data_IF_952366809621
#
_entry.id   IF_952366809621
#
_cell.length_a   1.000
_cell.length_b   1.000
_cell.length_c   1.000
_cell.angle_alpha   90.00
_cell.angle_beta   90.00
_cell.angle_gamma   90.00
#
_symmetry.space_group_name_H-M   'P 1'
#
loop_
_entity.id
_entity.type
_entity.pdbx_description
1 polymer ?
#
# COMPACT_ATOMS: atom_id res chain seq x y z
N UNK A 1 -16.25 12.21 -16.66
CA UNK A 1 -15.93 12.02 -15.61
C UNK A 1 -15.20 11.97 -14.95
N UNK A 2 -15.14 12.71 -13.90
CA UNK A 2 -14.15 13.44 -12.98
C UNK A 2 -12.94 12.81 -12.62
N UNK A 3 -11.39 13.10 -12.61
CA UNK A 3 -10.38 13.11 -12.13
C UNK A 3 -10.25 12.88 -10.80
N UNK A 4 -10.22 11.75 -10.03
CA UNK A 4 -9.99 11.78 -8.91
C UNK A 4 -8.47 11.51 -8.21
N UNK A 5 -8.00 10.86 -8.74
CA UNK A 5 -6.31 10.70 -9.00
C UNK A 5 -5.33 10.94 -10.22
N UNK A 6 -4.52 12.33 -10.13
CA UNK A 6 -3.47 12.41 -10.99
C UNK A 6 -2.36 12.88 -10.14
N UNK A 7 -1.51 11.71 -10.91
CA UNK A 7 0.05 12.15 -10.71
C UNK A 7 0.55 12.37 -12.03
N UNK A 8 1.78 13.59 -11.61
CA UNK A 8 2.50 14.46 -12.17
C UNK A 8 4.00 14.49 -12.34
N UNK A 9 4.53 13.96 -13.40
CA UNK A 9 6.02 13.82 -13.55
C UNK A 9 6.88 13.29 -12.08
N UNK A 10 5.74 11.90 -11.41
CA UNK A 10 6.19 11.43 -10.26
C UNK A 10 7.48 11.02 -10.24
N UNK A 11 8.50 11.10 -9.46
CA UNK A 11 9.55 10.78 -9.12
C UNK A 11 9.52 10.10 -7.37
N UNK A 12 10.93 8.80 -6.94
CA UNK A 12 10.85 9.06 -5.66
C UNK A 12 11.92 8.07 -5.89
N UNK A 13 13.13 9.14 -4.97
CA UNK A 13 14.19 9.24 -5.09
C UNK A 13 14.96 7.98 -3.34
N UNK A 14 15.68 7.10 -2.96
CA UNK A 14 15.70 6.85 -1.59
C UNK A 14 17.44 6.53 -1.39
N UNK A 15 17.97 7.31 -0.61
CA UNK A 15 19.62 7.06 0.04
C UNK A 15 19.78 5.63 0.06
N UNK A 16 20.41 4.87 0.04
CA UNK A 16 21.11 3.72 0.29
C UNK A 16 22.13 4.01 1.26
N UNK A 17 22.39 3.02 2.36
CA UNK A 17 23.65 3.06 3.37
C UNK A 17 23.67 4.49 4.53
N UNK A 18 23.10 5.48 4.21
CA UNK A 18 22.44 5.82 5.61
C UNK A 18 21.29 5.52 6.39
N UNK A 19 22.22 4.42 7.46
CA UNK A 19 21.14 4.37 8.80
C UNK A 19 22.48 6.19 9.59
N UNK A 20 20.92 6.90 10.16
CA UNK A 20 21.38 7.69 10.27
C UNK A 20 21.60 7.47 11.71
N UNK A 21 23.15 7.81 12.51
CA UNK A 21 23.67 7.38 13.38
C UNK A 21 22.98 8.15 14.40
N UNK A 22 21.30 7.82 15.07
CA UNK A 22 20.64 8.17 15.70
C UNK A 22 20.86 9.09 17.14
N UNK A 23 22.43 9.57 16.91
CA UNK A 23 22.47 10.25 18.55
C UNK A 23 23.27 11.82 18.14
N UNK A 24 22.30 12.75 18.23
CA UNK A 24 22.89 14.11 17.99
C UNK A 24 24.44 14.48 18.36
N UNK A 25 25.10 13.73 19.46
CA UNK A 25 26.50 13.87 19.72
C UNK A 25 27.26 13.29 18.26
N UNK A 26 27.30 12.28 18.01
CA UNK A 26 28.04 11.56 16.84
C UNK A 26 27.61 12.25 15.91
N UNK A 27 26.92 12.69 15.62
CA UNK A 27 26.50 13.68 13.94
C UNK A 27 27.56 15.09 14.31
N UNK A 28 27.26 15.58 15.79
CA UNK A 28 28.28 16.55 15.59
C UNK A 28 29.49 16.38 15.86
N UNK A 29 30.32 15.25 16.13
CA UNK A 29 31.64 14.40 16.28
C UNK A 29 31.77 14.53 15.14
N UNK A 30 31.10 13.98 14.30
CA UNK A 30 31.56 13.32 12.78
C UNK A 30 31.80 14.86 11.98
N UNK A 31 30.80 15.98 11.96
CA UNK A 31 30.88 17.29 11.54
C UNK A 31 32.03 17.60 12.04
N UNK A 32 32.37 17.52 13.24
CA UNK A 32 33.84 17.99 14.37
C UNK A 32 35.07 17.43 13.62
N UNK A 33 34.83 16.34 13.01
CA UNK A 33 35.89 15.83 12.29
C UNK A 33 36.41 16.02 11.16
N UNK A 34 35.57 16.33 10.18
CA UNK A 34 35.27 17.01 8.85
C UNK A 34 35.57 18.41 8.88
N UNK A 35 35.92 18.86 9.82
CA UNK A 35 35.97 20.40 9.76
C UNK A 35 37.47 20.97 10.04
N UNK A 36 37.72 19.80 10.84
CA UNK A 36 39.43 19.82 11.14
C UNK A 36 40.26 18.92 10.44
N UNK A 37 39.64 17.82 9.01
CA UNK A 37 40.20 17.26 8.53
C UNK A 37 40.86 15.75 8.95
N UNK A 38 40.26 15.71 10.39
CA UNK A 38 40.93 14.37 11.09
C UNK A 38 39.71 13.29 10.52
N UNK A 39 39.91 12.22 10.55
CA UNK A 39 39.49 11.13 10.57
C UNK A 39 38.48 10.71 11.19
N UNK A 40 37.34 10.23 10.72
CA UNK A 40 36.12 10.15 11.70
C UNK A 40 36.16 8.79 12.47
N UNK A 41 36.08 8.84 13.80
CA UNK A 41 36.23 8.45 14.83
C UNK A 41 34.82 6.73 14.48
N UNK A 42 34.11 7.23 13.57
CA UNK A 42 32.88 6.07 13.56
C UNK A 42 33.50 5.52 12.48
N UNK A 43 33.98 5.40 11.78
CA UNK A 43 34.49 5.26 10.23
C UNK A 43 34.06 3.39 10.51
N UNK A 44 33.59 2.35 9.96
CA UNK A 44 32.84 1.10 10.16
C UNK A 44 34.39 0.31 9.54
N UNK A 45 35.05 -0.39 10.41
CA UNK A 45 36.31 -1.29 9.98
C UNK A 45 35.67 -1.83 8.57
N UNK A 46 35.64 -2.37 7.36
CA UNK A 46 35.87 -3.15 6.79
C UNK A 46 35.11 -2.23 5.31
N UNK A 47 34.76 -0.91 5.03
CA UNK A 47 33.97 -0.59 4.33
C UNK A 47 34.69 0.84 3.60
N UNK A 48 35.16 0.42 2.45
CA UNK A 48 35.90 1.23 1.13
C UNK A 48 34.69 2.49 1.32
N UNK A 49 34.83 3.36 2.22
CA UNK A 49 33.99 4.46 2.25
C UNK A 49 34.18 5.53 0.20
N UNK A 50 34.04 4.72 -0.43
CA UNK A 50 33.23 5.20 -2.52
C UNK A 50 31.99 6.18 -1.91
N UNK A 51 32.91 7.55 -1.70
CA UNK A 51 31.49 7.84 -1.51
C UNK A 51 31.38 9.11 -2.79
N UNK A 52 30.25 8.41 -3.87
CA UNK A 52 30.02 8.27 -5.15
C UNK A 52 28.82 8.11 -5.36
N UNK A 53 28.49 8.48 -6.08
CA UNK A 53 26.89 8.88 -6.79
C UNK A 53 25.92 7.57 -7.20
N UNK A 54 26.55 6.40 -6.27
CA UNK A 54 25.80 5.27 -6.07
C UNK A 54 25.21 4.69 -4.97
N UNK A 55 24.99 5.66 -4.22
CA UNK A 55 23.96 5.71 -2.80
C UNK A 55 22.59 6.03 -2.79
N UNK A 56 21.98 6.51 -4.38
CA UNK A 56 20.63 7.12 -4.70
C UNK A 56 20.58 6.39 -5.74
N UNK A 57 18.99 5.49 -5.13
CA UNK A 57 18.22 4.58 -6.00
C UNK A 57 16.55 5.26 -6.14
N UNK A 58 16.62 5.33 -7.56
CA UNK A 58 15.22 5.69 -8.19
C UNK A 58 14.18 5.06 -8.26
N UNK A 59 13.64 4.43 -7.04
CA UNK A 59 12.20 3.88 -6.94
C UNK A 59 11.21 4.19 -8.30
N UNK A 60 10.62 5.50 -8.52
CA UNK A 60 10.28 5.85 -9.32
C UNK A 60 10.52 6.91 -10.00
N UNK A 61 10.64 7.04 -11.41
CA UNK A 61 10.88 8.23 -12.10
C UNK A 61 10.08 8.55 -13.37
N UNK A 62 9.72 10.19 -13.52
CA UNK A 62 8.64 10.53 -14.68
C UNK A 62 7.51 9.45 -14.78
N UNK A 63 6.57 9.15 -13.30
CA UNK A 63 5.60 8.47 -13.85
C UNK A 63 4.35 9.47 -13.85
N UNK A 64 3.65 9.23 -14.83
CA UNK A 64 2.49 10.22 -15.34
C UNK A 64 1.33 9.28 -15.24
N UNK A 65 -0.04 9.98 -14.47
CA UNK A 65 -1.44 9.11 -15.01
C UNK A 65 -2.48 9.38 -14.45
N UNK A 66 -3.69 9.47 -15.12
CA UNK A 66 -5.11 9.98 -14.26
C UNK A 66 -5.47 8.13 -13.69
N UNK A 67 -6.36 8.26 -12.69
CA UNK A 67 -7.87 7.53 -12.91
C UNK A 67 -8.63 8.43 -12.19
N UNK A 68 -9.83 7.89 -12.97
CA UNK A 68 -11.22 8.65 -12.87
C UNK A 68 -12.12 7.72 -12.17
N UNK A 69 -13.30 8.49 -11.14
CA UNK A 69 -13.85 8.29 -10.34
C UNK A 69 -14.76 6.67 -10.72
N UNK A 70 -15.09 5.89 -10.51
CA UNK A 70 -15.32 4.65 -10.28
C UNK A 70 -14.46 3.63 -11.37
N UNK A 71 -13.28 4.27 -11.68
CA UNK A 71 -12.36 3.62 -12.11
C UNK A 71 -11.46 2.18 -11.76
N UNK A 72 -11.12 1.02 -12.10
CA UNK A 72 -10.61 0.21 -11.19
C UNK A 72 -9.11 -0.24 -11.64
N UNK A 73 -8.54 0.53 -11.29
CA UNK A 73 -7.25 0.55 -11.93
C UNK A 73 -6.13 -0.98 -11.39
N UNK A 74 -5.83 -1.14 -12.19
CA UNK A 74 -4.29 -2.77 -11.91
C UNK A 74 -3.36 -2.01 -11.87
N UNK A 75 -2.19 -2.12 -11.27
CA UNK A 75 -1.26 -1.74 -11.29
C UNK A 75 -0.08 -2.99 -11.37
N UNK A 76 0.51 -3.05 -12.49
CA UNK A 76 0.95 -4.16 -12.69
C UNK A 76 2.71 -4.40 -13.30
N UNK A 77 3.43 -5.24 -13.44
CA UNK A 77 4.97 -5.26 -12.78
C UNK A 77 5.56 -5.82 -11.94
N UNK A 78 7.16 -6.56 -12.38
CA UNK A 78 7.88 -7.31 -11.83
C UNK A 78 8.22 -7.07 -10.16
N UNK A 79 8.77 -7.84 -9.87
CA UNK A 79 9.63 -7.46 -8.15
C UNK A 79 10.54 -6.19 -8.40
N UNK A 80 10.43 -5.41 -7.75
CA UNK A 80 10.98 -3.92 -7.86
C UNK A 80 11.10 -2.76 -8.76
N UNK A 81 9.39 -3.17 -9.45
CA UNK A 81 9.44 -2.35 -10.58
C UNK A 81 8.77 -0.93 -10.05
N UNK A 82 8.73 -0.61 -8.62
CA UNK A 82 7.99 0.65 -8.08
C UNK A 82 7.18 0.82 -7.53
N UNK A 83 5.83 -0.40 -7.93
CA UNK A 83 4.31 -0.93 -7.69
C UNK A 83 4.30 -0.20 -5.60
N UNK A 84 4.79 -0.84 -4.99
CA UNK A 84 4.60 -0.59 -3.01
C UNK A 84 5.01 0.75 -3.03
N UNK A 85 6.58 1.36 -3.71
CA UNK A 85 6.63 2.64 -3.53
C UNK A 85 5.61 3.95 -4.27
N UNK A 86 4.96 3.33 -5.43
CA UNK A 86 3.71 4.39 -5.54
C UNK A 86 2.96 4.38 -5.13
N UNK A 87 2.63 2.87 -4.38
CA UNK A 87 1.14 3.07 -3.42
C UNK A 87 1.35 3.43 -2.36
N UNK A 88 2.89 3.64 -1.76
CA UNK A 88 3.29 4.48 -0.18
C UNK A 88 2.81 6.13 -0.85
N UNK A 89 3.27 6.29 -2.00
CA UNK A 89 2.89 7.77 -1.90
C UNK A 89 1.88 8.08 -2.24
N UNK A 90 0.87 6.97 -2.71
CA UNK A 90 -0.92 7.57 -3.23
C UNK A 90 -1.41 7.59 -1.72
N UNK A 91 -1.00 6.62 -0.75
CA UNK A 91 -1.78 6.39 0.49
C UNK A 91 -1.09 7.47 1.47
N UNK A 92 -0.07 8.48 1.21
CA UNK A 92 0.63 9.76 1.89
C UNK A 92 1.27 9.10 2.73
N UNK A 93 1.87 8.10 3.10
CA UNK A 93 2.97 7.32 3.65
C UNK A 93 4.21 7.76 3.28
N UNK A 94 4.82 8.17 2.49
CA UNK A 94 5.75 8.87 1.78
C UNK A 94 5.43 10.11 1.15
N UNK A 95 6.22 11.11 0.84
CA UNK A 95 6.83 12.34 0.26
C UNK A 95 7.24 11.50 -1.17
N UNK A 96 6.93 12.45 -2.48
CA UNK A 96 7.51 12.59 -3.44
C UNK A 96 8.76 13.07 -3.03
N UNK A 97 10.24 12.78 -4.19
CA UNK A 97 11.20 13.77 -4.22
C UNK A 97 10.91 14.59 -5.97
N UNK A 98 9.95 14.30 -6.80
CA UNK A 98 9.98 15.08 -7.81
C UNK A 98 8.62 15.25 -8.15
N UNK A 99 7.90 15.95 -8.74
CA UNK A 99 6.51 15.68 -9.17
C UNK A 99 5.39 16.11 -8.21
N UNK A 100 4.34 15.70 -8.78
CA UNK A 100 3.08 15.84 -7.47
C UNK A 100 1.90 14.84 -7.89
N UNK A 101 1.34 15.04 -7.04
CA UNK A 101 -0.11 13.59 -6.39
C UNK A 101 -1.14 14.53 -6.49
N UNK A 102 -2.19 14.96 -6.94
CA UNK A 102 -3.63 15.35 -6.48
C UNK A 102 -4.50 14.62 -6.61
N UNK A 103 -5.00 14.24 -5.44
CA UNK A 103 -6.46 13.38 -4.98
C UNK A 103 -7.34 14.08 -4.23
N UNK A 104 -8.09 13.78 -5.31
CA UNK A 104 -9.70 14.30 -4.94
C UNK A 104 -10.92 13.39 -3.88
N UNK A 105 -11.00 13.67 -2.63
CA UNK A 105 -11.80 12.57 -1.70
C UNK A 105 -10.83 11.27 -0.82
N UNK A 106 -11.22 11.17 0.05
CA UNK A 106 -10.63 10.40 1.02
C UNK A 106 -10.00 9.05 0.19
N UNK A 107 -8.73 8.52 0.98
CA UNK A 107 -8.25 7.35 0.55
C UNK A 107 -8.40 6.43 1.63
N UNK A 108 -9.12 5.09 1.29
CA UNK A 108 -8.39 4.29 2.62
C UNK A 108 -7.80 3.18 1.60
N UNK A 109 -6.42 2.99 2.57
CA UNK A 109 -5.68 1.87 1.97
C UNK A 109 -5.49 0.73 2.64
N UNK A 110 -5.27 -0.34 2.52
CA UNK A 110 -5.17 -2.03 3.15
C UNK A 110 -3.99 -2.37 2.95
N UNK A 111 -2.71 -1.27 2.78
CA UNK A 111 -1.47 -1.87 3.02
C UNK A 111 -1.00 -2.25 3.99
N UNK A 112 -1.83 -1.89 5.13
CA UNK A 112 -1.26 -1.71 6.77
C UNK A 112 -2.24 -2.71 7.80
N UNK A 113 -3.10 -3.70 6.79
CA UNK A 113 -4.56 -4.70 7.47
C UNK A 113 -3.88 -4.91 8.76
N UNK A 114 -4.28 -4.46 9.98
CA UNK A 114 -4.15 -5.25 11.23
C UNK A 114 -3.55 -3.97 11.63
N UNK A 115 -2.73 -3.16 11.54
CA UNK A 115 -2.21 -1.99 11.61
C UNK A 115 -2.84 -1.39 13.07
N UNK A 116 -2.28 -0.88 14.44
CA UNK A 116 -3.02 -0.67 14.61
C UNK A 116 -4.12 -1.72 15.78
N UNK A 117 -4.08 -3.07 15.69
CA UNK A 117 -4.72 -4.19 16.77
C UNK A 117 -4.06 -4.24 17.52
N UNK A 118 -4.68 -4.09 19.03
CA UNK A 118 -3.75 -4.60 20.11
C UNK A 118 -4.47 -5.72 20.53
N UNK A 119 -2.92 -6.62 20.88
CA UNK A 119 -3.51 -8.46 21.15
C UNK A 119 -4.28 -8.58 22.43
N UNK A 120 -4.07 -7.87 23.31
CA UNK A 120 -5.16 -7.90 24.66
C UNK A 120 -6.23 -7.51 25.00
N UNK A 121 -6.71 -6.99 23.52
CA UNK A 121 -8.05 -6.15 23.04
C UNK A 121 -8.82 -7.58 22.68
N UNK A 122 -10.42 -7.69 22.87
CA UNK A 122 -11.09 -8.37 22.26
C UNK A 122 -11.51 -8.14 20.65
N UNK A 123 -11.38 -8.88 19.74
CA UNK A 123 -12.35 -8.59 18.29
C UNK A 123 -13.02 -7.86 18.50
N UNK A 124 -13.98 -7.13 19.14
CA UNK A 124 -14.90 -6.21 19.09
C UNK A 124 -14.27 -4.98 19.89
N UNK A 125 -13.22 -4.85 20.39
CA UNK A 125 -12.88 -3.68 21.16
C UNK A 125 -11.12 -3.62 19.92
N UNK A 126 -11.11 -4.15 18.66
CA UNK A 126 -9.95 -4.19 17.75
C UNK A 126 -11.30 -3.34 16.52
N UNK A 127 -12.31 -3.41 16.70
CA UNK A 127 -13.17 -3.23 15.42
C UNK A 127 -13.18 -1.68 15.66
N UNK A 128 -13.57 -1.34 16.72
CA UNK A 128 -13.51 0.24 17.01
C UNK A 128 -12.08 1.17 17.38
N UNK A 129 -11.13 0.12 17.75
CA UNK A 129 -10.28 1.18 17.98
C UNK A 129 -9.56 0.79 16.58
N UNK A 130 -9.42 0.18 15.62
CA UNK A 130 -8.94 0.28 14.56
C UNK A 130 -9.89 0.75 13.48
N UNK A 131 -11.13 0.69 13.32
CA UNK A 131 -12.18 1.92 12.53
C UNK A 131 -12.11 3.50 13.07
N UNK A 132 -11.65 3.49 14.12
CA UNK A 132 -11.71 4.69 14.80
C UNK A 132 -9.93 5.45 13.93
N UNK A 133 -8.71 4.34 14.37
CA UNK A 133 -7.49 4.92 13.74
C UNK A 133 -7.53 5.59 11.95
N UNK A 134 -8.62 4.38 11.23
CA UNK A 134 -8.31 4.30 10.10
C UNK A 134 -9.51 5.52 9.64
N UNK A 135 -10.60 6.48 10.37
CA UNK A 135 -10.76 7.91 10.96
C UNK A 135 -12.41 7.54 10.78
N UNK A 136 -13.13 6.36 11.09
CA UNK A 136 -14.51 6.05 11.55
C UNK A 136 -14.97 6.62 12.71
N UNK A 137 -15.74 7.36 12.51
CA UNK A 137 -16.68 7.73 14.08
C UNK A 137 -17.22 6.79 14.54
N UNK A 138 -17.35 6.74 15.50
CA UNK A 138 -17.92 5.68 16.66
C UNK A 138 -19.22 5.34 16.19
N UNK A 139 -20.43 6.15 15.35
CA UNK A 139 -21.68 6.22 15.09
C UNK A 139 -21.75 5.18 14.27
N UNK A 140 -20.35 5.30 13.11
CA UNK A 140 -20.46 4.43 11.86
C UNK A 140 -19.76 3.04 12.20
N UNK A 141 -19.47 2.76 13.12
CA UNK A 141 -18.40 1.73 13.15
C UNK A 141 -19.75 1.23 13.72
N UNK A 142 -20.88 1.30 14.22
CA UNK A 142 -22.16 0.84 15.63
C UNK A 142 -22.59 0.76 14.19
N UNK A 143 -23.07 1.59 13.00
CA UNK A 143 -23.84 0.71 12.45
C UNK A 143 -23.31 -0.64 11.23
N UNK A 144 -22.26 -0.57 11.24
CA UNK A 144 -21.87 -1.57 10.24
C UNK A 144 -20.96 -2.39 11.15
N UNK A 145 -20.87 -2.68 12.61
CA UNK A 145 -20.28 -3.58 13.01
C UNK A 145 -20.50 -4.90 12.98
N UNK A 146 -22.44 -5.38 12.83
CA UNK A 146 -22.43 -6.68 12.36
C UNK A 146 -22.17 -7.45 11.07
N UNK A 147 -22.12 -6.22 9.80
CA UNK A 147 -21.87 -6.23 8.59
C UNK A 147 -20.41 -6.33 8.46
N UNK A 148 -19.38 -5.54 9.41
CA UNK A 148 -17.88 -6.43 9.71
C UNK A 148 -17.58 -7.45 10.01
N UNK A 149 -18.58 -7.93 11.23
CA UNK A 149 -18.35 -9.59 12.07
C UNK A 149 -18.76 -10.18 10.96
N UNK A 150 -19.62 -10.11 10.19
CA UNK A 150 -20.45 -11.38 9.56
C UNK A 150 -19.57 -11.53 8.08
N UNK A 151 -18.80 -10.32 7.97
CA UNK A 151 -17.69 -10.11 6.52
C UNK A 151 -16.50 -11.10 6.83
N UNK A 152 -16.11 -10.81 8.63
CA UNK A 152 -14.93 -11.12 8.57
C UNK A 152 -14.72 -13.13 8.70
N UNK A 153 -16.46 -13.59 8.59
CA UNK A 153 -16.46 -15.17 9.26
C UNK A 153 -15.66 -15.32 10.27
N UNK A 154 -16.37 -14.57 11.23
CA UNK A 154 -15.67 -15.24 12.58
C UNK A 154 -16.67 -15.40 13.48
N UNK A 155 -16.53 -16.77 14.22
CA UNK A 155 -17.70 -17.28 14.81
C UNK A 155 -18.18 -16.17 15.84
N UNK A 156 -19.45 -15.88 16.38
CA UNK A 156 -19.82 -14.71 17.48
C UNK A 156 -18.89 -14.88 18.82
N UNK A 157 -19.04 -16.39 19.40
CA UNK A 157 -18.07 -16.54 20.27
C UNK A 157 -16.70 -16.48 20.61
N UNK A 158 -15.97 -15.74 19.41
CA UNK A 158 -14.53 -15.15 19.74
C UNK A 158 -14.32 -13.99 19.46
N UNK A 159 -15.96 -13.03 18.96
CA UNK A 159 -15.82 -11.69 19.02
C UNK A 159 -15.35 -10.81 19.94
N UNK A 160 -15.52 -11.73 21.19
CA UNK A 160 -15.62 -10.89 22.03
C UNK A 160 -14.14 -11.72 23.18
N UNK A 161 -13.40 -12.43 22.39
CA UNK A 161 -12.21 -13.30 22.91
C UNK A 161 -11.20 -12.10 22.66
N UNK A 162 -9.91 -11.98 23.25
CA UNK A 162 -8.62 -11.36 22.85
C UNK A 162 -7.97 -12.02 21.39
N UNK A 163 -7.49 -11.12 20.57
CA UNK A 163 -7.21 -11.50 19.39
C UNK A 163 -5.60 -12.06 19.36
N UNK A 164 -5.02 -12.03 20.54
CA UNK A 164 -4.04 -13.14 20.41
C UNK A 164 -4.33 -14.36 20.56
N UNK A 165 -5.12 -14.83 20.97
CA UNK A 165 -5.83 -15.89 20.69
C UNK A 165 -6.28 -15.75 19.24
N UNK A 166 -6.36 -15.35 18.45
CA UNK A 166 -7.09 -15.57 17.25
C UNK A 166 -5.75 -16.47 16.36
N UNK A 167 -6.47 -17.28 15.19
CA UNK A 167 -5.76 -17.84 14.30
C UNK A 167 -4.68 -16.41 13.12
N UNK A 168 -4.19 -16.60 12.81
CA UNK A 168 -3.29 -15.67 11.95
C UNK A 168 -4.57 -15.38 10.49
N UNK A 169 -5.32 -16.13 10.04
CA UNK A 169 -6.36 -16.03 9.25
C UNK A 169 -7.22 -15.41 9.85
N UNK A 170 -7.89 -15.35 11.22
CA UNK A 170 -9.19 -14.66 11.94
C UNK A 170 -8.63 -13.58 12.07
N UNK A 171 -7.33 -13.14 12.37
CA UNK A 171 -6.05 -11.91 12.53
C UNK A 171 -6.69 -11.25 11.58
N UNK A 172 -6.42 -11.83 10.24
CA UNK A 172 -6.34 -10.89 8.69
C UNK A 172 -7.81 -10.60 8.53
N UNK A 173 -8.40 -11.63 8.54
CA UNK A 173 -9.93 -11.44 8.12
C UNK A 173 -10.64 -10.62 9.16
N UNK A 174 -10.14 -10.34 10.07
CA UNK A 174 -11.09 -9.14 11.00
C UNK A 174 -10.38 -8.02 10.57
N UNK A 175 -9.42 -7.52 10.57
CA UNK A 175 -8.45 -6.21 10.01
C UNK A 175 -8.66 -5.95 8.94
N UNK A 176 -9.13 -6.82 7.90
CA UNK A 176 -9.49 -6.68 6.42
C UNK A 176 -10.97 -6.23 6.25
N UNK A 177 -11.73 -6.86 7.12
CA UNK A 177 -12.98 -6.66 6.89
C UNK A 177 -13.45 -4.95 7.58
N UNK A 178 -12.75 -4.99 8.51
CA UNK A 178 -12.81 -3.13 9.26
C UNK A 178 -12.18 -2.30 8.12
N UNK A 179 -11.10 -2.54 7.25
CA UNK A 179 -10.72 -1.87 6.23
C UNK A 179 -11.72 -1.74 4.88
N UNK A 180 -12.15 -2.74 4.78
CA UNK A 180 -13.03 -2.82 3.47
C UNK A 180 -14.02 -1.59 3.72
N UNK A 181 -14.95 -2.05 4.84
CA UNK A 181 -15.84 -1.26 5.68
C UNK A 181 -15.68 0.39 5.72
N UNK A 182 -14.81 1.12 5.23
CA UNK A 182 -14.56 2.04 5.79
C UNK A 182 -15.15 2.99 4.43
N UNK A 183 -15.76 4.53 4.67
CA UNK A 183 -16.55 5.10 3.70
C UNK A 183 -15.42 5.85 2.79
N UNK A 184 -15.21 5.56 1.79
CA UNK A 184 -14.27 5.99 1.23
C UNK A 184 -14.09 6.12 -0.39
N UNK A 185 -13.78 7.56 -1.09
CA UNK A 185 -13.62 7.44 -2.31
C UNK A 185 -12.85 7.05 -3.01
N UNK A 186 -11.79 6.43 -2.50
CA UNK A 186 -10.68 5.72 -3.31
C UNK A 186 -10.36 4.54 -2.28
N UNK A 187 -10.05 3.15 -3.07
CA UNK A 187 -9.37 2.60 -2.07
C UNK A 187 -8.73 1.67 -2.89
N UNK A 188 -7.30 1.55 -1.84
CA UNK A 188 -6.05 1.51 -2.53
C UNK A 188 -5.57 0.09 -2.00
N UNK A 189 -5.57 -1.23 -2.59
CA UNK A 189 -5.04 -2.17 -2.27
C UNK A 189 -4.30 -2.93 -2.49
N UNK A 190 -3.35 -3.47 -1.86
CA UNK A 190 -2.54 -4.34 -1.99
C UNK A 190 -2.43 -6.08 -1.69
N UNK A 191 -1.77 -6.60 -2.39
CA UNK A 191 -1.85 -8.15 -2.33
C UNK A 191 -1.51 -8.71 -1.41
N UNK A 192 -2.18 -8.08 -0.16
CA UNK A 192 -3.11 -8.52 0.83
C UNK A 192 -4.10 -9.20 1.16
N UNK A 193 -4.98 -8.92 -0.07
CA UNK A 193 -6.09 -9.70 -0.80
C UNK A 193 -5.39 -11.12 -1.00
N UNK A 194 -4.27 -11.52 -1.06
CA UNK A 194 -3.96 -13.13 -0.54
C UNK A 194 -3.85 -13.79 0.57
N UNK A 195 -4.28 -12.94 1.33
CA UNK A 195 -5.05 -13.36 2.32
C UNK A 195 -6.10 -14.22 2.79
N UNK A 196 -6.11 -15.30 3.65
CA UNK A 196 -7.05 -16.37 3.82
C UNK A 196 -7.03 -17.25 2.91
N UNK A 197 -7.84 -18.20 2.54
CA UNK A 197 -8.69 -19.02 1.85
C UNK A 197 -8.65 -18.50 0.45
N UNK A 198 -8.94 -19.67 -0.31
CA UNK A 198 -9.40 -19.16 -1.80
C UNK A 198 -10.77 -18.68 -1.97
N UNK A 199 -11.69 -18.97 -0.78
CA UNK A 199 -13.03 -18.46 -0.90
C UNK A 199 -13.13 -16.83 -0.09
N UNK A 200 -12.53 -16.71 0.82
CA UNK A 200 -12.24 -15.60 1.23
C UNK A 200 -11.55 -14.75 0.47
N UNK A 201 -10.43 -14.81 -0.17
CA UNK A 201 -10.66 -13.89 -1.30
C UNK A 201 -11.04 -13.57 -2.07
N UNK A 202 -11.85 -14.47 -3.09
CA UNK A 202 -12.87 -14.55 -3.93
C UNK A 202 -14.03 -12.99 -3.40
N UNK A 203 -14.06 -13.65 -1.72
CA UNK A 203 -15.58 -12.49 -0.81
C UNK A 203 -15.04 -11.42 -0.96
N UNK A 204 -13.28 -11.08 -0.52
CA UNK A 204 -12.70 -9.90 -0.92
C UNK A 204 -13.35 -9.03 -2.53
N UNK A 205 -12.33 -9.87 -3.52
CA UNK A 205 -12.93 -9.43 -4.91
C UNK A 205 -14.23 -8.73 -5.18
N UNK A 206 -15.18 -9.75 -4.61
CA UNK A 206 -16.13 -9.31 -4.98
C UNK A 206 -17.13 -8.06 -4.08
N UNK A 207 -16.62 -7.87 -3.33
CA UNK A 207 -16.62 -6.82 -2.12
C UNK A 207 -15.89 -5.70 -3.18
N UNK A 208 -14.74 -5.63 -3.45
CA UNK A 208 -14.36 -4.63 -4.31
C UNK A 208 -14.48 -4.09 -5.29
N UNK A 209 -15.13 -5.18 -6.27
CA UNK A 209 -16.17 -4.81 -7.43
C UNK A 209 -17.43 -4.66 -7.11
N UNK A 210 -18.40 -4.70 -6.03
CA UNK A 210 -19.65 -4.42 -5.41
C UNK A 210 -19.36 -2.72 -4.84
N UNK A 211 -18.12 -2.16 -4.25
CA UNK A 211 -18.31 -1.31 -3.99
C UNK A 211 -18.06 0.24 -5.00
N UNK A 212 -17.12 -0.76 -6.43
CA UNK A 212 -16.92 0.12 -7.43
C UNK A 212 -18.07 0.39 -8.18
N UNK A 213 -19.08 -0.63 -8.34
CA UNK A 213 -19.76 -0.71 -9.44
C UNK A 213 -21.13 -0.17 -8.75
N UNK A 214 -21.21 -0.36 -7.92
CA UNK A 214 -23.10 0.15 -6.90
C UNK A 214 -22.51 1.21 -6.09
N UNK A 215 -21.72 1.67 -5.57
CA UNK A 215 -21.14 2.69 -4.79
C UNK A 215 -20.43 4.01 -5.49
N UNK A 216 -19.59 3.52 -6.67
CA UNK A 216 -18.95 4.42 -7.51
C UNK A 216 -17.76 4.78 -6.65
N UNK A 217 -17.02 4.04 -5.93
CA UNK A 217 -15.80 3.85 -5.69
C UNK A 217 -14.76 3.70 -6.26
N UNK A 218 -13.43 4.24 -6.45
CA UNK A 218 -12.83 4.25 -7.47
C UNK A 218 -11.31 3.14 -7.10
N UNK A 219 -10.96 1.60 -6.84
CA UNK A 219 -10.20 1.22 -6.96
C UNK A 219 -9.04 0.94 -7.49
N UNK A 220 -7.65 1.00 -6.76
CA UNK A 220 -6.06 0.64 -7.36
C UNK A 220 -5.73 -0.48 -6.67
N UNK A 221 -5.48 -1.59 -7.32
CA UNK A 221 -5.65 -2.93 -7.12
C UNK A 221 -4.01 -3.38 -7.23
N UNK A 222 -3.07 -3.70 -6.42
CA UNK A 222 -1.70 -4.46 -7.31
C UNK A 222 -1.59 -5.74 -6.74
N UNK A 223 -1.25 -6.72 -7.55
CA UNK A 223 -1.29 -8.24 -7.15
C UNK A 223 -0.71 -8.75 -8.27
N UNK A 224 0.18 -9.30 -8.00
CA UNK A 224 0.64 -10.51 -8.96
C UNK A 224 0.63 -11.70 -9.40
N UNK A 225 -0.82 -12.27 -9.25
CA UNK A 225 -1.82 -12.94 -9.41
C UNK A 225 -2.90 -12.01 -11.05
N UNK A 226 -2.45 -12.26 -11.62
CA UNK A 226 -2.94 -11.99 -13.38
C UNK A 226 -4.47 -12.06 -13.49
N UNK A 227 -4.82 -13.10 -13.13
CA UNK A 227 -5.98 -13.86 -12.57
C UNK A 227 -7.21 -12.60 -11.98
N UNK A 228 -6.94 -12.55 -10.56
CA UNK A 228 -7.45 -11.38 -9.66
C UNK A 228 -7.57 -9.90 -10.45
N UNK A 229 -6.35 -9.62 -11.14
CA UNK A 229 -6.12 -8.15 -11.47
C UNK A 229 -7.08 -8.21 -12.89
N UNK A 230 -7.54 -9.54 -13.73
CA UNK A 230 -8.42 -9.38 -14.65
C UNK A 230 -9.61 -9.51 -14.37
N UNK A 231 -10.38 -10.02 -12.93
CA UNK A 231 -11.32 -9.99 -12.18
C UNK A 231 -11.49 -8.40 -12.24
N UNK A 232 -11.14 -7.81 -11.44
CA UNK A 232 -11.82 -7.02 -10.82
C UNK A 232 -11.08 -5.42 -11.49
N UNK A 233 -10.13 -5.42 -12.42
CA UNK A 233 -10.01 -3.80 -13.06
C UNK A 233 -10.09 -4.06 -14.17
N UNK A 234 -10.77 -2.99 -14.63
CA UNK A 234 -11.11 -2.84 -16.29
C UNK A 234 -9.93 -1.85 -16.84
N UNK A 235 -9.05 -1.15 -16.11
CA UNK A 235 -7.69 -0.37 -17.03
C UNK A 235 -6.41 -0.78 -16.05
N UNK A 236 -5.19 -0.96 -16.83
CA UNK A 236 -3.85 -1.17 -15.90
C UNK A 236 -3.13 -0.43 -16.07
N UNK A 237 -2.14 -0.45 -15.38
CA UNK A 237 -0.60 0.75 -15.59
C UNK A 237 0.34 -0.73 -15.47
N UNK A 238 1.46 -0.40 -16.52
CA UNK A 238 2.35 -1.80 -16.60
C UNK A 238 3.46 -0.25 -15.81
N UNK A 239 4.42 -1.18 -15.04
CA UNK A 239 5.51 -0.18 -14.55
C UNK A 239 7.12 -1.08 -14.30
N UNK A 240 7.83 -0.81 -15.06
CA UNK A 240 9.17 -1.64 -14.94
C UNK A 240 10.08 -0.64 -14.50
N UNK A 241 11.26 -0.88 -14.18
CA UNK A 241 12.29 0.09 -13.48
C UNK A 241 12.17 1.47 -12.66
N UNK A 242 10.85 1.34 -12.61
CA UNK A 242 10.01 2.60 -11.80
C UNK A 242 9.73 3.44 -12.60
N UNK A 243 9.47 2.99 -14.01
CA UNK A 243 9.40 3.74 -15.17
C UNK A 243 7.76 3.26 -15.73
N UNK A 244 6.67 4.22 -16.01
CA UNK A 244 5.91 3.57 -16.58
C UNK A 244 5.73 3.40 -18.14
N UNK A 245 5.93 2.35 -18.43
CA UNK A 245 5.71 1.87 -19.73
C UNK A 245 4.16 1.93 -20.36
N UNK A 246 3.46 2.10 -20.38
CA UNK A 246 2.36 1.11 -20.85
C UNK A 246 0.98 1.74 -19.99
N UNK A 247 -0.21 2.34 -20.27
CA UNK A 247 -1.72 2.72 -19.91
C UNK A 247 -2.36 1.88 -20.80
N UNK A 248 -3.23 1.20 -20.22
CA UNK A 248 -4.47 0.85 -21.54
C UNK A 248 -5.38 -0.11 -20.41
N UNK A 249 -6.28 -0.88 -21.57
CA UNK A 249 -7.27 -2.02 -20.74
C UNK A 249 -6.56 -3.26 -20.14
N UNK A 250 -6.86 -3.44 -19.14
CA UNK A 250 -6.35 -4.39 -18.14
C UNK A 250 -5.79 -5.57 -18.95
N UNK A 251 -6.66 -6.36 -19.92
CA UNK A 251 -6.01 -7.16 -20.85
C UNK A 251 -4.85 -7.25 -21.82
N UNK A 252 -5.21 -5.74 -22.61
CA UNK A 252 -3.67 -5.30 -22.90
C UNK A 252 -2.61 -5.71 -22.29
N UNK A 253 -2.38 -4.78 -20.63
CA UNK A 253 -1.49 -4.35 -20.19
C UNK A 253 -0.88 -6.01 -19.79
N UNK A 254 -1.93 -7.13 -19.62
CA UNK A 254 -1.44 -8.52 -19.30
C UNK A 254 -0.58 -8.99 -19.97
N UNK A 255 -1.40 -9.21 -21.64
CA UNK A 255 -1.16 -9.52 -22.62
C UNK A 255 0.59 -8.91 -22.73
N UNK A 256 0.55 -7.84 -22.13
CA UNK A 256 1.82 -7.09 -22.34
C UNK A 256 3.24 -7.35 -21.36
N UNK A 257 2.49 -7.59 -20.01
CA UNK A 257 3.34 -8.15 -19.02
C UNK A 257 3.51 -9.56 -19.47
N UNK A 258 2.64 -10.46 -19.53
CA UNK A 258 3.11 -11.69 -20.23
C UNK A 258 4.04 -12.20 -20.77
N UNK A 259 4.24 -11.56 -22.18
CA UNK A 259 5.20 -11.60 -23.21
C UNK A 259 6.67 -10.94 -22.50
N UNK A 260 6.82 -9.89 -21.91
CA UNK A 260 7.83 -9.07 -20.82
C UNK A 260 8.31 -10.04 -20.17
N UNK A 261 7.80 -11.42 -19.54
CA UNK A 261 8.30 -12.23 -18.29
C UNK A 261 8.87 -13.35 -19.42
N UNK A 262 8.52 -13.52 -20.81
CA UNK A 262 8.43 -14.31 -21.20
C UNK A 262 9.65 -14.54 -21.92
N UNK A 263 9.93 -13.17 -22.37
CA UNK A 263 11.67 -12.68 -22.76
C UNK A 263 12.65 -12.25 -22.10
N UNK A 264 13.30 -13.29 -21.88
CA UNK A 264 14.48 -13.20 -20.94
C UNK A 264 15.73 -12.24 -20.88
#
# INVERSE_FOLDING_TARGET
>A
MDTVVRVENLGKEYRLGVIGNGSLYKDLQSWAARLFRKEDPWTEIGGESKVGRKDRFWALRDVSFEVKRGERLGIVGRNGAGKSTLLKVLSQITAPTTGRVKIKGHIASLLEVGTGFHPELTGRENIYLNGAILGMKKTEIDRKFDEIVAFSEIASEFVDTPVKRYSSGMFVRLAFAVAAHLDSEILIADEVLAVGDARFQQKCLGLMKDVSENQGRTVLFVSHMMFALKQLCTKGILLEHGLLLETGPIEAIAARYDKMIAEP
#
